data_IF_341238522147
#
_entry.id   IF_341238522147
#
_cell.length_a   1.000
_cell.length_b   1.000
_cell.length_c   1.000
_cell.angle_alpha   90.00
_cell.angle_beta   90.00
_cell.angle_gamma   90.00
#
_symmetry.space_group_name_H-M   'P 1'
#
loop_
_entity.id
_entity.type
_entity.pdbx_description
1 polymer ?
#
# COMPACT_ATOMS: atom_id res chain seq x y z
N UNK A 1 -12.94 -11.78 -12.86
CA UNK A 1 -12.18 -10.42 -12.33
C UNK A 1 -13.17 -9.68 -11.12
N UNK A 2 -13.26 -9.83 -10.01
CA UNK A 2 -13.69 -8.94 -8.99
C UNK A 2 -12.43 -7.97 -8.86
N UNK A 3 -13.39 -6.73 -8.78
CA UNK A 3 -12.30 -5.28 -8.08
C UNK A 3 -13.12 -4.86 -6.96
N UNK A 4 -12.43 -5.17 -5.54
CA UNK A 4 -12.81 -4.14 -4.61
C UNK A 4 -12.60 -3.23 -4.58
N UNK A 5 -12.91 -1.90 -4.49
CA UNK A 5 -12.59 -1.07 -4.18
C UNK A 5 -13.01 -0.65 -2.12
N UNK A 6 -11.88 -0.75 -1.58
CA UNK A 6 -12.29 -0.96 -0.31
C UNK A 6 -12.25 0.79 0.29
N UNK A 7 -13.55 1.22 -0.59
CA UNK A 7 -13.48 2.78 0.07
C UNK A 7 -14.47 3.44 0.86
N UNK A 8 -13.49 3.05 1.86
CA UNK A 8 -14.13 3.57 3.56
C UNK A 8 -13.30 3.09 4.89
N UNK A 9 -12.16 2.62 4.31
CA UNK A 9 -11.08 2.66 5.87
C UNK A 9 -10.69 4.02 5.03
N UNK A 10 -10.11 4.35 6.55
CA UNK A 10 -9.19 6.14 6.48
C UNK A 10 -8.17 6.16 5.72
N UNK A 11 -8.03 5.04 5.07
CA UNK A 11 -7.43 5.41 3.30
C UNK A 11 -7.93 6.38 2.51
N UNK A 12 -9.33 6.38 2.51
CA UNK A 12 -10.12 6.91 1.78
C UNK A 12 -10.52 8.63 1.99
N UNK A 13 -10.54 8.66 3.45
CA UNK A 13 -10.30 10.03 4.09
C UNK A 13 -9.18 10.35 3.79
N UNK A 14 -8.27 9.65 3.94
CA UNK A 14 -6.53 10.35 3.27
C UNK A 14 -6.34 10.48 1.93
N UNK A 15 -7.02 9.76 0.82
CA UNK A 15 -5.98 9.74 -0.43
C UNK A 15 -7.65 10.74 -1.40
N UNK A 16 -8.86 10.52 -0.52
CA UNK A 16 -9.61 11.26 -1.29
C UNK A 16 -10.34 12.62 -0.78
N UNK A 17 -10.05 12.78 0.59
CA UNK A 17 -11.01 13.47 1.68
C UNK A 17 -12.12 13.25 1.66
N UNK A 18 -12.61 12.47 1.52
CA UNK A 18 -13.98 12.03 1.52
C UNK A 18 -14.60 11.01 2.86
N UNK A 19 -15.13 11.50 3.65
CA UNK A 19 -15.30 10.83 4.64
C UNK A 19 -16.64 9.91 5.13
N UNK A 20 -17.63 10.13 3.88
CA UNK A 20 -18.90 9.39 3.49
C UNK A 20 -18.51 8.29 2.78
N UNK A 21 -17.40 8.09 2.23
CA UNK A 21 -16.70 6.73 1.46
C UNK A 21 -17.16 5.43 2.22
N UNK A 22 -17.13 4.30 1.60
CA UNK A 22 -17.88 3.27 1.94
C UNK A 22 -16.91 2.55 0.65
N UNK A 23 -16.91 1.07 1.48
CA UNK A 23 -16.41 -0.29 0.77
C UNK A 23 -17.22 -0.67 -0.01
N UNK A 24 -17.02 -0.87 -1.64
CA UNK A 24 -17.88 -1.85 -2.99
C UNK A 24 -16.86 -2.45 -3.56
N UNK A 25 -18.17 -3.69 -3.79
CA UNK A 25 -17.24 -4.73 -4.63
C UNK A 25 -17.96 -4.48 -5.84
N UNK A 26 -17.06 -4.79 -7.07
CA UNK A 26 -17.89 -4.97 -8.79
C UNK A 26 -17.28 -5.74 -9.05
N UNK A 27 -18.45 -6.61 -9.67
CA UNK A 27 -18.28 -7.79 -10.70
C UNK A 27 -18.39 -8.59 -9.99
N UNK A 28 -19.29 -9.05 -8.88
CA UNK A 28 -19.99 -10.24 -8.02
C UNK A 28 -20.83 -10.77 -9.31
N UNK A 29 -20.16 -12.35 -9.03
CA UNK A 29 -20.80 -13.63 -9.94
C UNK A 29 -21.94 -14.46 -8.97
N UNK A 30 -22.25 -15.35 -9.28
CA UNK A 30 -22.79 -16.80 -8.84
C UNK A 30 -21.67 -17.72 -8.52
N UNK A 31 -20.37 -17.75 -9.11
CA UNK A 31 -18.90 -18.09 -8.78
C UNK A 31 -18.28 -17.77 -8.06
N UNK A 32 -18.06 -16.72 -7.71
CA UNK A 32 -17.62 -15.65 -6.82
C UNK A 32 -17.32 -16.28 -5.16
N UNK A 33 -15.89 -16.84 -4.84
CA UNK A 33 -15.88 -17.55 -3.59
C UNK A 33 -15.44 -16.57 -2.62
N UNK A 34 -15.76 -17.02 -1.37
CA UNK A 34 -15.10 -15.69 -0.21
C UNK A 34 -13.17 -15.77 -0.45
N UNK A 35 -12.83 -16.57 -1.20
CA UNK A 35 -11.44 -16.31 -1.23
C UNK A 35 -11.38 -15.37 -2.63
N UNK A 36 -12.05 -15.27 -3.57
CA UNK A 36 -11.65 -14.27 -4.64
C UNK A 36 -12.56 -12.94 -3.79
N UNK A 37 -13.01 -12.76 -3.13
CA UNK A 37 -13.66 -11.08 -2.46
C UNK A 37 -12.41 -11.28 -1.35
N UNK A 38 -11.72 -12.04 -0.47
CA UNK A 38 -10.61 -11.76 0.31
C UNK A 38 -9.49 -10.86 -0.52
N UNK A 39 -8.71 -11.90 -1.83
CA UNK A 39 -8.00 -11.33 -2.43
C UNK A 39 -8.35 -9.78 -3.36
N UNK A 40 -9.49 -9.57 -3.92
CA UNK A 40 -10.07 -8.49 -3.86
C UNK A 40 -9.84 -7.48 -3.25
N UNK A 41 -10.01 -7.72 -1.77
CA UNK A 41 -9.87 -6.20 -0.79
C UNK A 41 -8.28 -6.62 -0.67
N UNK A 42 -7.44 -7.51 -0.21
CA UNK A 42 -5.95 -7.34 -0.22
C UNK A 42 -5.42 -6.41 -1.37
N UNK A 43 -5.86 -7.05 -3.01
CA UNK A 43 -5.86 -6.13 -4.22
C UNK A 43 -5.95 -4.57 -3.78
N UNK A 44 -7.05 -3.90 -3.42
CA UNK A 44 -7.68 -3.23 -3.62
C UNK A 44 -6.89 -2.34 -2.41
N UNK A 45 -6.47 -2.35 -1.37
CA UNK A 45 -5.57 -1.88 -0.21
C UNK A 45 -4.21 -1.44 -1.00
N UNK A 46 -3.64 -2.75 -1.50
CA UNK A 46 -2.43 -2.20 -2.24
C UNK A 46 -2.39 -1.53 -3.02
N UNK A 47 -3.56 -1.60 -4.03
CA UNK A 47 -3.88 -0.45 -5.28
C UNK A 47 -3.98 1.29 -4.31
N UNK A 48 -4.77 1.31 -3.47
CA UNK A 48 -4.96 2.16 -2.87
C UNK A 48 -3.17 2.79 -2.22
N UNK A 49 -2.49 2.21 -1.61
CA UNK A 49 -1.48 2.56 -1.46
C UNK A 49 -0.44 2.65 -2.97
N UNK A 50 -0.53 2.55 -3.87
CA UNK A 50 0.10 2.92 -5.48
C UNK A 50 -0.34 4.11 -5.49
N UNK A 51 -1.91 4.56 -5.38
CA UNK A 51 -2.59 6.07 -5.33
C UNK A 51 -1.19 7.24 -4.44
N UNK A 52 -1.11 6.59 -3.52
CA UNK A 52 0.16 7.58 -2.68
C UNK A 52 1.42 7.67 -3.52
N UNK A 53 1.97 6.45 -4.03
CA UNK A 53 2.94 5.96 -5.38
C UNK A 53 3.16 7.32 -6.30
N UNK A 54 2.01 7.54 -6.97
CA UNK A 54 1.67 7.07 -8.20
C UNK A 54 1.76 9.38 -8.47
N UNK A 55 1.30 9.55 -6.78
CA UNK A 55 0.87 11.48 -6.26
C UNK A 55 2.67 11.45 -6.11
N UNK A 56 3.53 10.98 -5.57
CA UNK A 56 4.83 11.02 -5.33
C UNK A 56 5.73 11.19 -6.75
N UNK A 57 5.35 10.29 -7.88
CA UNK A 57 5.75 10.34 -9.42
C UNK A 57 5.32 11.54 -9.87
N UNK A 58 3.77 11.92 -10.02
CA UNK A 58 3.59 13.15 -10.42
C UNK A 58 4.34 14.38 -10.40
N UNK A 59 4.83 14.44 -8.81
CA UNK A 59 5.82 15.11 -8.06
C UNK A 59 7.13 15.42 -8.43
N UNK A 60 7.75 14.16 -8.92
CA UNK A 60 9.14 14.22 -9.97
C UNK A 60 9.44 13.56 -8.75
N UNK A 61 9.33 12.81 -7.96
CA UNK A 61 9.66 12.02 -6.72
C UNK A 61 10.13 10.86 -7.69
N UNK A 62 11.12 9.79 -8.03
CA UNK A 62 11.30 8.55 -8.29
C UNK A 62 11.58 7.44 -7.16
N UNK A 63 10.61 6.59 -7.07
CA UNK A 63 10.91 5.71 -5.96
C UNK A 63 11.32 4.26 -6.34
N UNK A 64 12.68 3.60 -6.45
CA UNK A 64 12.79 2.28 -6.66
C UNK A 64 12.80 1.31 -5.60
N UNK A 65 12.63 1.48 -4.96
CA UNK A 65 13.02 0.95 -3.49
C UNK A 65 12.05 1.12 -2.41
N UNK A 66 11.17 0.09 -1.57
CA UNK A 66 10.43 0.94 -0.18
C UNK A 66 10.76 -0.21 0.99
N UNK A 67 10.75 0.05 2.20
CA UNK A 67 10.85 -0.90 3.20
C UNK A 67 9.37 -0.60 3.33
N UNK A 68 9.01 -2.02 4.44
CA UNK A 68 8.17 -3.08 4.84
C UNK A 68 8.10 -3.37 6.58
N UNK A 69 7.42 -3.24 6.89
CA UNK A 69 7.20 -3.30 8.52
C UNK A 69 5.68 -3.42 8.99
N UNK A 70 5.87 -3.65 10.31
CA UNK A 70 4.25 -4.45 10.52
C UNK A 70 3.83 -5.17 10.58
N UNK A 71 2.35 -5.55 10.75
CA UNK A 71 1.92 -7.09 10.87
C UNK A 71 1.54 -7.62 9.43
N UNK A 72 1.02 -6.71 8.10
CA UNK A 72 0.79 -7.38 7.39
C UNK A 72 2.26 -7.83 6.51
N UNK A 73 3.99 -7.10 7.09
CA UNK A 73 4.99 -7.35 6.23
C UNK A 73 5.55 -8.99 6.99
N UNK A 74 4.63 -9.51 7.77
CA UNK A 74 5.11 -10.85 8.31
C UNK A 74 4.45 -12.12 7.03
N UNK A 75 3.65 -11.56 6.15
CA UNK A 75 2.56 -11.92 4.87
C UNK A 75 3.76 -12.01 3.68
N UNK A 76 4.24 -13.35 3.24
CA UNK A 76 5.20 -13.65 2.00
C UNK A 76 4.33 -13.21 0.97
N UNK A 77 2.80 -13.41 0.97
CA UNK A 77 1.65 -13.26 -0.04
C UNK A 77 1.82 -11.63 -0.27
N UNK A 78 1.38 -11.01 0.96
CA UNK A 78 1.26 -9.51 0.90
C UNK A 78 2.46 -9.25 0.36
N UNK A 79 3.34 -9.13 0.69
CA UNK A 79 4.87 -8.95 0.85
C UNK A 79 5.00 -8.68 -0.94
N UNK A 80 4.74 -9.72 -1.63
CA UNK A 80 4.80 -9.93 -3.36
C UNK A 80 3.79 -8.90 -4.10
N UNK A 81 2.47 -9.25 -3.32
CA UNK A 81 1.41 -8.52 -3.99
C UNK A 81 2.28 -6.97 -3.90
N UNK A 82 2.45 -6.41 -2.68
CA UNK A 82 3.26 -5.18 -2.89
C UNK A 82 4.26 -4.77 -3.88
N UNK A 83 5.16 -5.40 -3.96
CA UNK A 83 6.39 -5.23 -4.83
C UNK A 83 5.52 -5.32 -6.28
N UNK A 84 4.97 -6.70 -6.33
CA UNK A 84 4.47 -6.44 -7.75
C UNK A 84 3.35 -5.39 -8.35
N UNK A 85 2.23 -4.84 -7.31
CA UNK A 85 1.48 -3.92 -7.63
C UNK A 85 2.47 -1.95 -7.36
N UNK A 86 3.18 -2.43 -6.98
CA UNK A 86 4.42 -0.66 -7.13
C UNK A 86 5.14 -0.99 -7.93
N UNK A 87 5.75 -2.10 -8.77
CA UNK A 87 6.67 -2.46 -9.49
C UNK A 87 7.91 -1.65 -9.00
N UNK A 88 8.44 -1.79 -7.85
CA UNK A 88 9.84 -1.70 -7.11
C UNK A 88 9.91 -2.81 -6.01
N UNK A 89 11.02 -2.45 -5.51
CA UNK A 89 12.13 -3.79 -4.64
C UNK A 89 11.18 -3.21 -3.63
N UNK A 90 11.06 -4.60 -2.67
CA UNK A 90 10.13 -4.44 -1.20
C UNK A 90 11.45 -5.08 -0.08
N UNK A 91 12.18 -4.19 0.62
CA UNK A 91 12.56 -4.67 1.48
C UNK A 91 11.95 -4.90 3.52
N UNK A 92 12.15 -6.39 3.20
CA UNK A 92 11.55 -6.57 4.94
C UNK A 92 12.58 -5.97 5.63
N UNK A 93 11.98 -5.18 6.98
CA UNK A 93 13.06 -5.19 8.19
C UNK A 93 13.03 -6.32 9.24
N UNK A 94 13.93 -6.06 10.16
CA UNK A 94 13.86 -7.51 10.91
C UNK A 94 13.12 -6.51 12.39
N UNK A 95 12.71 -5.02 12.48
CA UNK A 95 11.96 -4.61 13.24
C UNK A 95 10.50 -4.82 12.98
N UNK A 96 9.62 -5.26 14.08
CA UNK A 96 7.76 -5.06 13.42
C UNK A 96 7.41 -3.91 13.68
N UNK A 97 8.00 -3.14 14.99
CA UNK A 97 7.53 -2.02 15.73
C UNK A 97 8.23 -0.51 14.36
N UNK A 98 7.88 -0.06 13.55
CA UNK A 98 8.14 0.67 12.31
C UNK A 98 8.16 2.12 12.93
N UNK A 99 7.08 2.57 13.49
CA UNK A 99 6.59 4.06 13.92
C UNK A 99 7.47 4.30 15.25
N UNK A 100 7.39 3.46 16.50
CA UNK A 100 8.23 2.96 17.29
C UNK A 100 9.80 3.60 17.29
N UNK A 101 10.40 2.58 16.27
CA UNK A 101 11.19 2.66 15.86
C UNK A 101 11.82 3.82 15.33
N UNK A 102 11.22 4.42 14.28
CA UNK A 102 11.15 5.92 13.85
C UNK A 102 11.25 6.56 14.75
N UNK A 103 10.36 6.95 15.79
CA UNK A 103 10.89 7.87 17.19
C UNK A 103 11.86 7.60 17.87
N UNK A 104 12.39 6.67 17.95
CA UNK A 104 13.79 6.03 18.53
C UNK A 104 14.94 6.62 17.74
N UNK A 105 14.91 6.35 16.67
CA UNK A 105 15.91 6.84 15.70
C UNK A 105 16.01 8.81 15.92
N UNK A 106 14.26 9.37 16.33
CA UNK A 106 14.40 11.01 16.25
C UNK A 106 15.28 11.56 17.16
N UNK A 107 14.75 10.69 18.96
CA UNK A 107 15.30 10.83 19.99
C UNK A 107 16.50 10.59 20.02
N UNK A 108 17.15 9.81 19.46
CA UNK A 108 18.60 9.70 19.63
C UNK A 108 19.99 10.40 18.75
N UNK A 109 18.76 11.09 17.71
CA UNK A 109 19.42 12.31 16.69
C UNK A 109 19.39 13.52 17.87
N UNK A 110 18.23 13.76 18.24
CA UNK A 110 18.31 14.95 19.68
C UNK A 110 19.15 15.19 20.57
N UNK A 111 19.32 13.75 21.43
CA UNK A 111 20.36 13.34 22.04
C UNK A 111 21.80 13.33 21.75
N UNK A 112 22.06 13.46 20.46
CA UNK A 112 23.22 13.72 19.47
C UNK A 112 23.78 12.18 19.87
N UNK A 113 23.53 11.19 19.52
CA UNK A 113 23.90 9.73 19.31
C UNK A 113 23.89 9.58 18.14
N UNK A 114 23.75 10.04 16.88
CA UNK A 114 23.31 10.18 15.85
C UNK A 114 23.84 11.85 15.20
N UNK A 115 24.52 11.32 14.28
CA UNK A 115 24.70 12.75 13.58
C UNK A 115 23.50 13.79 13.09
N UNK A 116 22.60 12.53 11.96
CA UNK A 116 21.46 12.75 11.61
C UNK A 116 20.49 11.48 11.41
N UNK A 117 19.03 11.83 10.72
CA UNK A 117 18.33 10.62 10.67
C UNK A 117 18.79 9.24 9.74
N UNK A 118 19.44 10.24 8.72
CA UNK A 118 19.87 9.03 8.05
C UNK A 118 21.09 8.16 8.52
N UNK A 119 22.05 8.43 9.03
CA UNK A 119 23.09 8.17 9.86
C UNK A 119 22.59 6.85 11.02
N UNK A 120 21.46 7.67 11.78
CA UNK A 120 20.61 6.67 12.66
C UNK A 120 19.86 5.09 11.97
N UNK A 121 19.56 5.73 10.83
CA UNK A 121 18.79 4.10 10.09
C UNK A 121 19.35 3.53 9.30
N UNK A 122 20.50 3.74 8.57
CA UNK A 122 21.70 3.21 8.43
C UNK A 122 22.35 1.84 9.23
N UNK A 123 22.74 2.39 10.90
CA UNK A 123 22.90 2.11 12.02
C UNK A 123 22.20 1.08 12.13
N UNK A 124 20.51 0.95 12.34
CA UNK A 124 20.04 0.44 13.07
C UNK A 124 18.94 0.02 12.09
N UNK A 125 18.57 0.25 11.37
CA UNK A 125 17.65 -0.65 10.39
C UNK A 125 18.15 -1.63 9.20
N UNK A 126 18.09 -2.96 10.04
CA UNK A 126 18.57 -3.82 9.07
C UNK A 126 17.41 -4.37 8.05
N UNK A 127 17.91 -4.96 6.98
CA UNK A 127 17.10 -5.39 6.12
C UNK A 127 17.26 -6.94 6.24
N UNK A 128 16.08 -7.95 6.12
CA UNK A 128 16.28 -9.37 6.33
C UNK A 128 15.77 -10.22 5.30
N UNK A 129 14.92 -9.57 4.37
CA UNK A 129 14.63 -10.10 2.72
C UNK A 129 14.61 -8.78 1.83
N UNK A 130 14.86 -8.98 0.72
CA UNK A 130 14.41 -8.29 -0.55
C UNK A 130 13.14 -9.11 -1.32
N UNK A 131 12.41 -7.97 -1.76
CA UNK A 131 11.55 -8.54 -2.92
C UNK A 131 11.32 -8.01 -3.63
N UNK A 132 11.43 -9.18 -5.00
CA UNK A 132 11.71 -8.29 -6.28
C UNK A 132 10.20 -8.61 -6.81
N UNK A 133 9.90 -7.57 -7.91
CA UNK A 133 8.61 -7.53 -8.47
C UNK A 133 8.80 -8.44 -10.00
N UNK A 134 7.70 -9.17 -10.16
CA UNK A 134 7.72 -10.05 -11.30
C UNK A 134 6.95 -9.80 -12.30
N UNK A 135 7.89 -9.58 -13.75
CA UNK A 135 7.09 -8.92 -14.65
C UNK A 135 5.69 -9.23 -15.14
N UNK A 136 5.57 -10.46 -14.98
CA UNK A 136 4.11 -11.17 -15.76
C UNK A 136 3.21 -10.68 -14.83
N UNK A 137 3.61 -10.29 -13.54
CA UNK A 137 2.74 -10.12 -12.21
C UNK A 137 2.36 -8.97 -12.41
N UNK A 138 3.20 -7.87 -12.56
CA UNK A 138 3.37 -6.48 -12.71
C UNK A 138 2.35 -5.90 -13.84
N UNK A 139 2.68 -6.75 -15.25
CA UNK A 139 1.61 -6.17 -16.05
C UNK A 139 0.28 -6.60 -15.84
N UNK A 140 0.11 -7.61 -14.85
CA UNK A 140 -1.33 -7.85 -14.45
C UNK A 140 -1.79 -7.00 -13.80
N UNK A 141 -0.99 -6.48 -12.80
CA UNK A 141 -1.68 -5.82 -11.83
C UNK A 141 -1.82 -4.19 -12.49
N UNK A 142 -0.91 -4.22 -13.37
CA UNK A 142 -1.09 -2.60 -13.83
C UNK A 142 -2.31 -2.64 -14.93
N UNK A 143 -2.41 -3.59 -15.69
CA UNK A 143 -4.41 -3.71 -16.13
C UNK A 143 -5.42 -3.48 -15.22
N UNK A 144 -5.35 -4.62 -13.90
CA UNK A 144 -5.90 -4.27 -12.94
C UNK A 144 -6.13 -3.18 -12.09
N UNK A 145 -4.95 -2.70 -11.82
CA UNK A 145 -5.10 -1.16 -11.18
C UNK A 145 -5.44 0.07 -12.20
N UNK A 146 -5.38 0.28 -13.59
CA UNK A 146 -6.19 0.62 -14.64
C UNK A 146 -7.79 0.85 -14.07
N UNK A 147 -8.21 -0.34 -14.11
CA UNK A 147 -9.38 -0.64 -13.72
C UNK A 147 -9.97 0.11 -12.59
N UNK A 148 -9.20 -0.61 -11.06
CA UNK A 148 -9.66 0.14 -9.74
C UNK A 148 -9.17 1.82 -10.24
N UNK A 149 -8.71 2.61 -10.50
CA UNK A 149 -8.42 3.63 -10.31
C UNK A 149 -9.78 5.02 -10.87
N UNK A 150 -10.83 3.90 -11.89
CA UNK A 150 -12.37 4.46 -12.22
C UNK A 150 -12.94 4.18 -11.07
N UNK A 151 -12.93 3.55 -10.57
CA UNK A 151 -14.19 3.01 -9.79
C UNK A 151 -14.10 3.82 -8.81
N UNK A 152 -13.74 4.78 -7.77
CA UNK A 152 -13.78 5.90 -6.80
C UNK A 152 -14.92 7.14 -7.51
N UNK A 153 -13.88 7.77 -8.57
CA UNK A 153 -14.68 8.53 -9.41
C UNK A 153 -15.99 8.33 -9.80
N UNK A 154 -16.19 7.05 -10.24
CA UNK A 154 -17.78 6.82 -10.87
C UNK A 154 -18.56 6.45 -9.60
N UNK A 155 -17.96 6.12 -8.30
CA UNK A 155 -19.54 5.84 -7.42
C UNK A 155 -19.61 6.85 -6.34
N UNK A 156 -18.36 7.87 -6.53
CA UNK A 156 -18.22 8.70 -5.11
C UNK A 156 -19.60 9.66 -4.52
N UNK A 157 -20.27 9.53 -5.78
CA UNK A 157 -21.49 10.46 -5.88
C UNK A 157 -22.35 9.79 -4.81
N UNK A 158 -22.60 8.36 -5.03
CA UNK A 158 -23.42 7.72 -4.90
C UNK A 158 -23.66 7.39 -3.12
N UNK A 159 -21.92 7.63 -2.50
CA UNK A 159 -22.22 7.58 -1.53
C UNK A 159 -22.92 8.87 -0.23
N UNK A 160 -22.72 10.31 -1.23
CA UNK A 160 -23.74 10.96 -0.54
C UNK A 160 -25.63 10.59 -0.63
N UNK A 161 -25.29 10.03 -1.78
CA UNK A 161 -27.20 10.21 -2.14
C UNK A 161 -27.69 9.04 -1.41
N UNK A 162 -27.09 8.03 -0.66
CA UNK A 162 -27.19 6.70 -0.45
C UNK A 162 -27.20 6.52 1.05
N UNK A 163 -26.71 7.70 2.23
CA UNK A 163 -26.57 7.81 2.79
C UNK A 163 -27.36 9.10 3.90
#
# INVERSE_FOLDING_TARGET
EISACLVGSEMCIRDSNNPDARGTFIGLTMDTTREDMTQAVLEGVAFAIRDSFEVAKSLGIQIERTKICGGGAKSPLWRRMIANVLNIKVDRIESEEGPALGGAMLAAVACGVFSSVEEAAEKIVRVTETIEPEPELVEKYERQYQKFAKIYPTVKDLFTELL
#
